data_IF_377840935035
#
_entry.id   IF_377840935035
#
_cell.length_a   1.000
_cell.length_b   1.000
_cell.length_c   1.000
_cell.angle_alpha   90.00
_cell.angle_beta   90.00
_cell.angle_gamma   90.00
#
_symmetry.space_group_name_H-M   'P 1'
#
loop_
_entity.id
_entity.type
_entity.pdbx_description
1 polymer ?
#
# COMPACT_ATOMS: atom_id res chain seq x y z
N UNK A 1 -25.50 1.77 21.45
CA UNK A 1 -25.09 1.33 20.23
C UNK A 1 -23.64 1.07 20.38
N UNK A 2 -22.83 0.12 20.43
CA UNK A 2 -21.29 0.48 20.67
C UNK A 2 -20.78 -0.01 19.67
N UNK A 3 -20.65 1.32 18.43
CA UNK A 3 -20.08 0.99 17.42
C UNK A 3 -18.75 0.72 17.73
N UNK A 4 -18.07 -0.54 17.71
CA UNK A 4 -16.85 -0.55 17.66
C UNK A 4 -16.25 -0.81 16.24
N UNK A 5 -15.91 0.13 16.16
CA UNK A 5 -15.60 0.63 14.53
C UNK A 5 -13.83 -0.06 15.12
N UNK A 6 -13.89 -1.22 14.75
CA UNK A 6 -12.57 -2.20 15.39
C UNK A 6 -11.44 -1.44 13.48
N UNK A 7 -10.94 -0.26 14.06
CA UNK A 7 -9.88 0.34 13.59
C UNK A 7 -8.62 -0.60 12.84
N UNK A 8 -8.06 -1.21 11.72
CA UNK A 8 -7.81 -2.22 11.56
C UNK A 8 -6.18 -1.42 11.82
N UNK A 9 -5.92 -1.87 12.58
CA UNK A 9 -4.11 -1.48 12.76
C UNK A 9 -3.54 -1.60 11.89
N UNK A 10 -2.73 -0.47 10.69
CA UNK A 10 -2.00 -0.47 10.03
C UNK A 10 -0.53 -0.92 10.59
N UNK A 11 0.06 -2.16 9.28
CA UNK A 11 0.74 -3.01 9.61
C UNK A 11 2.24 -1.82 9.69
N UNK A 12 3.40 -1.81 10.31
CA UNK A 12 4.29 -1.76 9.76
C UNK A 12 5.39 -2.57 8.88
N UNK A 13 5.85 -2.70 8.40
CA UNK A 13 6.59 -3.46 7.45
C UNK A 13 7.64 -3.12 6.64
N UNK A 14 8.42 -3.94 7.31
CA UNK A 14 10.22 -3.80 7.18
C UNK A 14 10.63 -4.00 5.19
N UNK A 15 11.65 -3.93 4.67
CA UNK A 15 12.59 -4.42 3.26
C UNK A 15 12.09 -5.55 3.15
N UNK A 16 12.62 -6.38 4.23
CA UNK A 16 12.70 -7.56 4.10
C UNK A 16 11.31 -8.63 3.65
N UNK A 17 9.82 -8.19 4.20
CA UNK A 17 8.82 -8.80 3.89
C UNK A 17 8.53 -7.91 2.60
N UNK A 18 8.87 -6.60 2.34
CA UNK A 18 8.37 -6.13 1.05
C UNK A 18 8.92 -7.00 -0.39
N UNK A 19 10.50 -7.49 -0.27
CA UNK A 19 11.03 -8.27 -0.87
C UNK A 19 10.21 -9.68 -1.17
N UNK A 20 9.96 -10.35 0.02
CA UNK A 20 9.74 -11.72 -0.43
C UNK A 20 8.01 -11.42 -1.18
N UNK A 21 7.29 -10.17 -0.73
CA UNK A 21 5.84 -10.04 -1.16
C UNK A 21 5.56 -9.51 -2.84
N UNK A 22 7.41 -9.46 -3.38
CA UNK A 22 7.72 -8.78 -4.79
C UNK A 22 8.30 -9.97 -5.25
N UNK A 23 8.74 -10.95 -5.24
CA UNK A 23 9.58 -12.12 -5.45
C UNK A 23 8.94 -12.20 -7.05
N UNK A 24 7.83 -12.74 -7.26
CA UNK A 24 7.12 -13.06 -8.33
C UNK A 24 6.47 -12.16 -9.14
N UNK A 25 6.65 -11.06 -8.72
CA UNK A 25 5.80 -9.60 -8.79
C UNK A 25 5.29 -9.48 -10.07
N UNK A 26 4.46 -8.75 -10.26
CA UNK A 26 3.69 -8.46 -11.56
C UNK A 26 3.76 -6.79 -11.84
N UNK A 27 4.33 -6.04 -13.05
CA UNK A 27 4.56 -4.36 -12.65
C UNK A 27 2.84 -3.98 -13.47
N UNK A 28 2.43 -3.45 -12.85
CA UNK A 28 1.05 -3.05 -13.08
C UNK A 28 1.08 -1.96 -13.47
N UNK A 29 1.53 -0.48 -13.49
CA UNK A 29 1.97 0.74 -13.62
C UNK A 29 3.21 0.92 -13.38
N UNK A 30 3.72 2.22 -13.67
CA UNK A 30 5.16 2.93 -13.71
C UNK A 30 4.55 4.60 -14.15
N UNK A 31 4.57 5.65 -12.47
CA UNK A 31 4.29 6.71 -12.68
C UNK A 31 5.75 7.73 -12.73
N UNK A 32 5.46 8.94 -12.88
CA UNK A 32 6.53 9.46 -12.14
C UNK A 32 7.02 9.68 -11.26
N UNK A 33 6.42 9.47 -10.19
CA UNK A 33 6.66 9.41 -8.44
C UNK A 33 6.85 7.87 -8.18
N UNK A 34 6.35 6.66 -8.58
CA UNK A 34 6.26 5.38 -7.78
C UNK A 34 6.40 4.31 -9.04
N UNK A 35 6.43 3.09 -8.36
CA UNK A 35 6.28 1.72 -9.47
C UNK A 35 5.03 1.04 -8.54
N UNK A 36 4.35 0.85 -9.38
CA UNK A 36 2.89 0.51 -8.71
C UNK A 36 3.10 -1.37 -9.34
N UNK A 37 3.18 -2.57 -8.33
CA UNK A 37 3.39 -3.94 -8.23
C UNK A 37 2.57 -4.69 -7.59
N UNK A 38 2.00 -5.75 -8.55
CA UNK A 38 1.22 -6.80 -8.13
C UNK A 38 1.51 -8.13 -7.20
N UNK A 39 1.66 -8.12 -5.97
CA UNK A 39 2.52 -9.24 -5.22
C UNK A 39 1.55 -10.04 -4.59
N UNK A 40 2.36 -10.96 -3.43
CA UNK A 40 1.73 -12.08 -2.85
C UNK A 40 2.10 -11.84 -1.59
N UNK A 41 0.35 -11.75 -0.77
CA UNK A 41 0.67 -11.70 0.88
C UNK A 41 0.02 -12.53 1.46
N UNK A 42 0.76 -13.27 2.39
CA UNK A 42 -0.12 -14.31 3.13
C UNK A 42 -1.37 -15.09 2.12
N UNK A 43 -0.92 -15.55 0.71
CA UNK A 43 -1.43 -16.11 -0.16
C UNK A 43 -2.57 -15.17 -0.60
N UNK A 44 -2.92 -13.95 -0.54
CA UNK A 44 -3.78 -12.95 -1.09
C UNK A 44 -2.70 -12.04 -2.07
N UNK A 45 -3.35 -11.53 -3.42
CA UNK A 45 -2.84 -10.32 -4.26
C UNK A 45 -2.63 -8.71 -3.47
N UNK A 46 -1.86 -8.52 -3.22
CA UNK A 46 -2.19 -7.40 -2.64
C UNK A 46 -1.21 -6.46 -3.79
N UNK A 47 -1.53 -4.67 -3.58
CA UNK A 47 -1.01 -3.53 -4.45
C UNK A 47 0.31 -3.35 -3.48
N UNK A 48 1.48 -3.06 -4.15
CA UNK A 48 2.86 -2.70 -3.55
C UNK A 48 3.12 -1.30 -4.28
N UNK A 49 3.03 0.04 -3.82
CA UNK A 49 3.33 1.14 -4.37
C UNK A 49 4.62 1.39 -4.11
N UNK A 50 5.87 1.43 -4.37
CA UNK A 50 7.15 1.48 -4.28
C UNK A 50 7.39 3.46 -4.67
N UNK A 51 8.01 4.02 -3.89
CA UNK A 51 7.53 5.62 -4.33
C UNK A 51 9.66 5.84 -4.94
N UNK A 52 9.76 6.83 -5.63
CA UNK A 52 11.09 6.91 -5.93
C UNK A 52 11.68 7.57 -4.39
N UNK A 53 13.03 7.49 -4.47
CA UNK A 53 13.51 7.96 -3.42
C UNK A 53 13.18 9.46 -2.73
N UNK A 54 13.63 10.47 -4.03
CA UNK A 54 13.05 11.89 -4.21
C UNK A 54 11.55 12.56 -3.73
N UNK A 55 11.07 11.00 -3.90
CA UNK A 55 9.06 10.90 -3.93
C UNK A 55 8.84 10.75 -2.36
N UNK A 56 9.72 10.12 -1.41
CA UNK A 56 9.25 9.62 -0.16
C UNK A 56 8.58 10.66 0.70
N UNK A 57 8.21 12.04 -0.12
CA UNK A 57 7.28 12.74 1.00
C UNK A 57 6.12 12.62 0.45
N UNK A 58 5.87 12.01 -0.76
CA UNK A 58 4.83 11.45 -1.63
C UNK A 58 4.04 10.88 -0.85
N UNK A 59 4.60 9.89 -0.56
CA UNK A 59 4.57 8.47 0.06
C UNK A 59 4.03 9.18 1.46
N UNK A 60 4.39 9.67 2.52
CA UNK A 60 4.51 10.22 3.71
C UNK A 60 2.70 10.90 3.76
N UNK A 61 2.71 12.00 2.89
CA UNK A 61 1.02 12.30 2.50
C UNK A 61 0.15 11.51 2.30
N UNK A 62 0.28 10.23 0.93
CA UNK A 62 -0.39 9.60 0.87
C UNK A 62 -0.62 8.74 2.51
N UNK A 63 0.15 8.03 2.82
CA UNK A 63 0.19 7.39 4.08
C UNK A 63 -1.10 8.04 4.65
N UNK A 64 -0.62 9.25 5.47
CA UNK A 64 -1.28 10.28 6.12
C UNK A 64 -2.42 10.53 5.74
N UNK A 65 -3.39 10.61 4.57
CA UNK A 65 -4.58 10.26 4.27
C UNK A 65 -5.35 8.89 4.02
N UNK A 66 -4.72 7.83 3.22
CA UNK A 66 -5.49 6.88 3.07
C UNK A 66 -5.76 6.30 4.57
N UNK A 67 -4.60 6.07 5.48
CA UNK A 67 -4.63 5.53 6.80
C UNK A 67 -5.84 6.10 8.17
N UNK A 68 -6.47 7.70 7.46
CA UNK A 68 -7.76 7.89 8.14
C UNK A 68 -8.72 7.52 7.31
N UNK A 69 -8.57 6.79 5.98
CA UNK A 69 -9.95 6.57 5.53
C UNK A 69 -10.42 4.88 5.91
N UNK A 70 -11.51 4.50 5.73
CA UNK A 70 -12.29 3.67 6.08
C UNK A 70 -13.57 3.07 5.50
N UNK A 71 -13.99 3.01 4.34
CA UNK A 71 -15.06 3.05 3.93
C UNK A 71 -15.15 1.23 2.54
N UNK A 72 -16.27 0.93 2.61
CA UNK A 72 -16.28 -0.35 1.36
C UNK A 72 -15.88 0.27 0.17
N UNK A 73 -15.71 1.71 -0.56
CA UNK A 73 -15.74 1.87 -1.69
C UNK A 73 -14.01 2.75 -1.80
N UNK A 74 -13.66 2.45 -0.66
CA UNK A 74 -11.82 3.24 -0.51
C UNK A 74 -10.85 1.86 -0.50
N UNK A 75 -10.31 1.98 -1.32
CA UNK A 75 -9.31 0.77 -1.15
C UNK A 75 -8.51 0.96 0.08
N UNK A 76 -8.27 -0.28 0.69
CA UNK A 76 -8.26 -0.26 2.49
C UNK A 76 -6.55 -0.53 2.16
N UNK A 77 -5.71 0.61 3.04
CA UNK A 77 -4.16 0.38 3.15
C UNK A 77 -4.43 -0.75 4.07
N UNK A 78 -3.43 -1.73 4.12
CA UNK A 78 -2.95 -2.82 4.98
C UNK A 78 -1.26 -3.05 5.71
N UNK A 79 -0.68 -1.72 5.06
CA UNK A 79 0.36 -1.97 5.66
C UNK A 79 1.76 -0.62 4.37
N UNK A 80 2.98 -0.25 5.57
CA UNK A 80 3.77 0.63 5.11
C UNK A 80 4.97 0.61 5.62
N UNK A 81 6.04 1.46 5.00
CA UNK A 81 7.22 1.17 5.68
C UNK A 81 8.59 1.82 4.67
N UNK A 82 9.57 1.82 5.31
CA UNK A 82 9.98 0.35 6.10
C UNK A 82 9.87 0.91 7.70
N UNK A 83 9.85 2.69 7.51
CA UNK A 83 10.27 3.14 9.04
C UNK A 83 8.86 3.90 9.68
N UNK A 84 7.95 3.97 9.73
CA UNK A 84 6.86 5.04 9.71
C UNK A 84 7.22 5.99 11.31
N UNK A 85 6.80 7.15 11.02
CA UNK A 85 6.41 7.67 9.93
C UNK A 85 7.51 8.32 9.14
N UNK A 86 8.48 8.30 9.64
CA UNK A 86 9.57 9.27 8.59
C UNK A 86 10.61 8.89 7.72
N UNK A 87 10.57 7.29 7.64
CA UNK A 87 11.01 6.57 6.06
C UNK A 87 10.05 5.81 5.86
N UNK A 88 8.87 6.33 4.80
CA UNK A 88 7.75 5.56 4.09
C UNK A 88 8.35 5.53 2.39
N UNK A 89 8.58 4.57 2.33
CA UNK A 89 9.61 4.36 1.09
C UNK A 89 7.79 3.23 -0.26
N UNK A 90 7.21 2.90 0.89
CA UNK A 90 6.16 1.79 -0.04
C UNK A 90 5.19 1.65 0.95
N UNK A 91 3.66 1.72 0.52
CA UNK A 91 2.65 1.24 0.61
C UNK A 91 2.10 -0.17 -0.26
N UNK A 92 1.26 -0.80 1.30
CA UNK A 92 0.46 -2.22 0.61
C UNK A 92 -0.42 -1.96 0.86
N UNK A 93 -1.77 -2.14 -0.45
CA UNK A 93 -3.08 -1.71 -0.30
C UNK A 93 -3.74 -3.23 -0.74
N UNK A 94 -4.89 -3.12 -0.39
CA UNK A 94 -5.74 -4.21 -1.28
C UNK A 94 -5.92 -4.03 -2.42
N UNK A 95 -5.96 -5.32 -3.64
CA UNK A 95 -6.15 -5.49 -4.76
C UNK A 95 -7.38 -5.39 -5.06
N UNK A 96 -7.86 -4.41 -6.03
CA UNK A 96 -9.08 -4.46 -6.47
C UNK A 96 -8.98 -5.24 -7.93
N UNK A 97 -9.71 -6.20 -7.76
CA UNK A 97 -9.59 -7.26 -8.88
C UNK A 97 -10.55 -6.77 -10.30
N UNK A 98 -10.64 -5.74 -10.49
CA UNK A 98 -11.67 -4.95 -12.02
C UNK A 98 -10.49 -4.47 -12.04
N UNK A 99 -9.07 -3.74 -12.11
CA UNK A 99 -8.21 -3.15 -12.43
C UNK A 99 -8.98 -1.60 -12.50
N UNK A 100 -7.86 -0.56 -13.31
CA UNK A 100 -8.47 0.59 -13.26
C UNK A 100 -9.41 1.02 -14.35
N UNK A 101 -10.61 1.99 -13.91
CA UNK A 101 -11.72 2.22 -14.59
C UNK A 101 -10.99 3.33 -16.25
N UNK A 102 -10.21 3.67 -16.26
CA UNK A 102 -9.81 3.99 -17.53
C UNK A 102 -9.51 2.91 -18.74
N UNK A 103 -10.79 3.31 -19.06
CA UNK A 103 -10.87 2.41 -20.70
C UNK A 103 -10.67 3.20 -21.62
#
# INVERSE_FOLDING_TARGET
>A
MTNNSCRKSLISVNNELVRKILEDKFTLATTSFSNVYLGVWEGKNVVVKLFHEKHKPVAQKELSLIAQLEHENIIHLIGAGPSLPLDCSFLILEYANCHSLQN
#
